data_IF_324793170795
#
_entry.id   IF_324793170795
#
_cell.length_a   1.000
_cell.length_b   1.000
_cell.length_c   1.000
_cell.angle_alpha   90.00
_cell.angle_beta   90.00
_cell.angle_gamma   90.00
#
_symmetry.space_group_name_H-M   'P 1'
#
loop_
_entity.id
_entity.type
_entity.pdbx_description
1 polymer ?
#
# COMPACT_ATOMS: atom_id res chain seq x y z
N UNK A 1 -27.20 -83.13 35.64
CA UNK A 1 -25.69 -84.17 35.52
C UNK A 1 -25.36 -84.30 34.11
N UNK A 2 -23.59 -83.69 34.10
CA UNK A 2 -22.76 -83.78 32.61
C UNK A 2 -23.18 -83.96 31.43
N UNK A 3 -22.67 -83.31 30.38
CA UNK A 3 -22.33 -83.46 29.00
C UNK A 3 -21.73 -85.05 28.51
N UNK A 4 -21.94 -85.43 27.48
CA UNK A 4 -21.56 -86.15 26.74
C UNK A 4 -20.17 -85.78 25.90
N UNK A 5 -19.09 -86.65 25.86
CA UNK A 5 -17.23 -86.36 25.50
C UNK A 5 -17.93 -86.80 23.75
N UNK A 6 -16.57 -86.49 23.41
CA UNK A 6 -16.09 -87.34 22.03
C UNK A 6 -15.93 -86.44 20.98
N UNK A 7 -15.36 -86.15 20.09
CA UNK A 7 -13.90 -87.43 19.78
C UNK A 7 -12.85 -85.66 19.77
N UNK A 8 -11.26 -86.07 20.14
CA UNK A 8 -9.89 -85.38 19.64
C UNK A 8 -9.49 -86.84 19.01
N UNK A 9 -8.63 -86.94 17.90
CA UNK A 9 -7.03 -86.52 18.30
C UNK A 9 -6.21 -85.83 16.98
N UNK A 10 -5.15 -85.65 16.61
CA UNK A 10 -3.71 -85.36 17.84
C UNK A 10 -2.80 -84.64 16.93
N UNK A 11 -1.76 -83.95 17.64
CA UNK A 11 -0.76 -83.34 18.24
C UNK A 11 0.25 -83.08 16.38
N UNK A 12 0.80 -82.81 16.29
CA UNK A 12 2.43 -82.46 17.18
C UNK A 12 2.89 -80.66 16.92
N UNK A 13 3.47 -79.67 18.11
CA UNK A 13 4.75 -79.99 18.97
C UNK A 13 6.22 -80.25 18.13
N UNK A 14 6.77 -79.66 18.41
CA UNK A 14 7.72 -79.20 19.06
C UNK A 14 9.02 -78.14 18.71
N UNK A 15 9.00 -77.13 18.96
CA UNK A 15 9.78 -76.40 19.61
C UNK A 15 11.41 -76.10 19.02
N UNK A 16 12.12 -75.33 19.39
CA UNK A 16 12.99 -73.96 19.46
C UNK A 16 14.09 -74.37 19.31
N UNK A 17 15.20 -73.64 19.00
CA UNK A 17 16.72 -73.61 18.20
C UNK A 17 16.83 -72.16 18.23
N UNK A 18 17.91 -71.74 19.79
CA UNK A 18 18.23 -70.35 19.21
C UNK A 18 20.43 -70.53 19.07
N UNK A 19 20.46 -69.06 18.33
CA UNK A 19 21.92 -68.73 19.30
C UNK A 19 22.99 -68.52 18.14
N UNK A 20 23.21 -67.15 17.51
CA UNK A 20 24.60 -67.10 17.15
C UNK A 20 24.83 -66.67 15.76
N UNK A 21 25.09 -65.22 15.18
CA UNK A 21 25.91 -64.70 14.48
C UNK A 21 26.77 -65.00 13.54
N UNK A 22 27.16 -64.98 12.18
CA UNK A 22 28.17 -64.36 11.93
C UNK A 22 27.96 -63.92 10.38
N UNK A 23 28.35 -62.13 10.21
CA UNK A 23 28.11 -61.26 9.04
C UNK A 23 28.98 -61.32 8.21
N UNK A 24 28.16 -61.46 7.10
CA UNK A 24 29.06 -60.96 5.76
C UNK A 24 28.23 -59.72 4.83
N UNK A 25 28.29 -58.43 4.58
CA UNK A 25 28.27 -57.79 3.56
C UNK A 25 27.13 -57.97 2.50
N UNK A 26 26.12 -56.84 2.92
CA UNK A 26 25.35 -56.29 1.74
C UNK A 26 25.50 -55.03 2.45
N UNK A 27 26.02 -53.97 1.84
CA UNK A 27 26.08 -52.93 1.31
C UNK A 27 24.65 -52.29 1.19
N UNK A 28 24.10 -52.29 1.86
CA UNK A 28 22.37 -51.27 1.59
C UNK A 28 22.79 -49.96 1.98
N UNK A 29 22.80 -49.14 0.62
CA UNK A 29 22.61 -47.42 1.39
C UNK A 29 21.23 -47.54 1.40
N UNK A 30 20.81 -47.78 2.45
CA UNK A 30 19.64 -46.67 3.29
C UNK A 30 19.96 -45.46 3.12
N UNK A 31 19.27 -45.02 2.06
CA UNK A 31 18.82 -43.51 1.12
C UNK A 31 18.09 -43.14 2.53
N UNK A 32 18.91 -42.67 3.30
CA UNK A 32 17.78 -41.12 3.87
C UNK A 32 16.71 -40.81 2.87
N UNK A 33 15.41 -40.82 3.83
CA UNK A 33 14.23 -40.36 3.59
C UNK A 33 14.84 -39.20 3.53
N UNK A 34 14.76 -38.31 2.38
CA UNK A 34 14.79 -36.80 2.20
C UNK A 34 14.45 -36.01 3.36
N UNK A 35 14.98 -35.15 4.07
CA UNK A 35 14.38 -35.10 5.53
C UNK A 35 13.10 -34.28 5.63
N UNK A 36 12.19 -34.43 5.95
CA UNK A 36 10.57 -33.14 5.94
C UNK A 36 10.94 -32.23 5.67
N UNK A 37 11.26 -31.22 4.82
CA UNK A 37 11.53 -29.49 5.18
C UNK A 37 10.55 -29.13 6.21
N UNK A 38 10.55 -28.47 7.28
CA UNK A 38 10.17 -28.13 8.07
C UNK A 38 8.88 -27.51 7.21
N UNK A 39 7.55 -27.97 7.37
CA UNK A 39 6.40 -27.07 7.08
C UNK A 39 6.55 -25.79 6.66
N UNK A 40 6.09 -25.08 5.53
CA UNK A 40 6.30 -23.68 5.15
C UNK A 40 4.65 -22.95 5.94
N UNK A 41 5.09 -22.17 6.80
CA UNK A 41 3.86 -21.63 7.22
C UNK A 41 3.18 -20.53 6.78
N UNK A 42 1.33 -20.57 6.77
CA UNK A 42 0.44 -20.43 6.30
C UNK A 42 0.43 -19.12 7.14
N UNK A 43 0.35 -17.77 6.79
CA UNK A 43 0.23 -16.42 7.85
C UNK A 43 -0.99 -15.36 6.62
N UNK A 44 -1.27 -15.07 7.78
CA UNK A 44 -2.63 -14.02 7.44
C UNK A 44 -1.98 -12.67 6.84
N UNK A 45 -1.92 -12.20 5.67
CA UNK A 45 -1.55 -10.75 5.11
C UNK A 45 -2.78 -10.27 4.29
N UNK A 46 -1.99 -9.07 4.28
CA UNK A 46 -2.37 -8.28 3.47
C UNK A 46 -2.44 -7.76 1.89
N UNK A 47 -2.93 -7.69 0.68
CA UNK A 47 -2.28 -7.37 -0.48
C UNK A 47 -1.60 -5.98 -0.56
N UNK A 48 -0.02 -6.52 -1.77
CA UNK A 48 0.72 -5.71 -1.79
C UNK A 48 0.38 -4.50 -2.71
N UNK A 49 -1.13 -4.41 -3.33
CA UNK A 49 -2.03 -3.57 -3.70
C UNK A 49 -3.60 -3.49 -4.59
N UNK A 50 -4.38 -2.60 -4.54
CA UNK A 50 -5.35 -2.41 -4.66
C UNK A 50 -5.65 -1.63 -5.89
N UNK A 51 -6.28 -2.68 -7.16
CA UNK A 51 -6.09 -2.70 -8.28
C UNK A 51 -7.41 -1.04 -8.63
N UNK A 52 -8.50 -1.97 -8.48
CA UNK A 52 -9.75 -1.34 -8.47
C UNK A 52 -10.72 -1.75 -7.26
N UNK A 53 -11.84 -0.81 -7.27
CA UNK A 53 -13.39 -1.27 -6.83
C UNK A 53 -14.17 -0.55 -8.04
N UNK A 54 -15.14 -1.85 -8.07
CA UNK A 54 -17.06 -1.71 -8.83
C UNK A 54 -17.18 -2.21 -7.97
N UNK A 55 -18.67 -1.27 -7.94
CA UNK A 55 -20.06 -1.07 -7.62
C UNK A 55 -20.90 -2.21 -8.29
N UNK A 56 -21.47 -3.33 -7.05
CA UNK A 56 -22.56 -4.19 -8.35
C UNK A 56 -23.52 -4.02 -8.34
N UNK A 57 -24.35 -4.56 -9.16
CA UNK A 57 -26.31 -3.95 -9.74
C UNK A 57 -26.49 -3.37 -8.48
N UNK A 58 -26.43 -3.93 -7.01
CA UNK A 58 -27.24 -3.86 -6.17
C UNK A 58 -26.98 -2.62 -5.32
N UNK A 59 -26.02 -1.71 -5.96
CA UNK A 59 -25.60 -1.06 -4.88
C UNK A 59 -24.70 -0.53 -3.76
N UNK A 60 -25.00 -2.06 -3.22
CA UNK A 60 -24.31 -2.35 -2.08
C UNK A 60 -23.38 -3.59 -1.80
N UNK A 61 -22.65 -4.32 -3.08
CA UNK A 61 -21.97 -4.65 -2.87
C UNK A 61 -20.76 -4.00 -3.36
N UNK A 62 -19.37 -4.42 -3.10
CA UNK A 62 -18.13 -3.71 -3.62
C UNK A 62 -17.36 -5.47 -4.49
N UNK A 63 -17.06 -4.90 -5.45
CA UNK A 63 -15.87 -5.89 -5.53
C UNK A 63 -14.42 -5.37 -5.88
N UNK A 64 -13.66 -5.61 -5.14
CA UNK A 64 -12.32 -5.45 -4.74
C UNK A 64 -11.68 -5.63 -5.85
N UNK A 65 -10.58 -4.96 -6.79
CA UNK A 65 -9.68 -5.77 -7.67
C UNK A 65 -8.34 -5.77 -6.82
N UNK A 66 -7.25 -6.72 -6.62
CA UNK A 66 -6.15 -6.45 -5.57
C UNK A 66 -5.34 -7.71 -6.19
N UNK A 67 -3.77 -7.39 -5.95
CA UNK A 67 -2.57 -8.36 -6.28
C UNK A 67 -2.73 -9.17 -5.27
N UNK A 68 -2.87 -10.65 -5.43
CA UNK A 68 -2.37 -11.25 -4.54
C UNK A 68 -1.41 -12.46 -4.97
N UNK A 69 -0.15 -12.87 -4.41
CA UNK A 69 0.87 -14.11 -4.58
C UNK A 69 0.23 -14.75 -5.65
N UNK A 70 1.55 -15.12 -6.15
CA UNK A 70 0.86 -16.90 -7.25
C UNK A 70 2.40 -17.39 -7.32
N UNK A 71 2.24 -18.53 -7.72
CA UNK A 71 3.03 -20.10 -8.28
C UNK A 71 2.75 -20.81 -8.84
N UNK A 72 3.55 -21.96 -8.65
CA UNK A 72 3.22 -23.39 -9.85
C UNK A 72 2.22 -24.07 -8.10
N UNK A 73 2.09 -23.52 -7.36
CA UNK A 73 0.81 -24.26 -6.24
C UNK A 73 0.53 -23.61 -6.05
N UNK A 74 -1.21 -23.51 -4.98
CA UNK A 74 -1.86 -22.80 -4.51
C UNK A 74 -0.99 -21.58 -3.76
N UNK A 75 -1.27 -20.65 -3.75
CA UNK A 75 -0.55 -19.56 -3.05
C UNK A 75 -1.46 -18.45 -2.06
N UNK A 76 -2.20 -18.94 -2.06
CA UNK A 76 -4.10 -17.75 -1.67
C UNK A 76 -4.78 -18.72 -0.86
N UNK A 77 -5.42 -18.40 0.02
CA UNK A 77 -6.83 -18.81 0.79
C UNK A 77 -7.38 -18.16 1.76
N UNK A 78 -8.73 -17.97 1.91
CA UNK A 78 -9.13 -17.13 2.89
C UNK A 78 -9.14 -15.70 1.66
N UNK A 79 -8.92 -15.43 0.56
CA UNK A 79 -9.21 -14.06 0.40
C UNK A 79 -10.57 -13.29 0.73
N UNK A 80 -10.81 -12.21 1.72
CA UNK A 80 -11.87 -11.74 1.91
C UNK A 80 -11.81 -9.94 2.19
N UNK A 81 -12.84 -9.60 2.51
CA UNK A 81 -12.71 -8.16 2.27
C UNK A 81 -13.97 -8.04 3.18
N UNK A 82 -13.77 -7.23 4.47
CA UNK A 82 -14.50 -7.25 5.26
C UNK A 82 -14.68 -5.70 5.63
N UNK A 83 -15.94 -5.18 6.18
CA UNK A 83 -16.61 -3.57 7.12
C UNK A 83 -15.78 -3.72 8.05
N UNK A 84 -14.72 -2.54 8.54
CA UNK A 84 -13.71 -2.16 9.25
C UNK A 84 -15.51 -1.01 10.21
N UNK A 85 -14.67 -0.48 11.07
CA UNK A 85 -15.78 0.39 12.13
C UNK A 85 -16.33 1.52 11.26
N UNK A 86 -18.14 1.57 11.35
CA UNK A 86 -18.66 2.31 10.60
C UNK A 86 -18.99 3.04 10.73
N UNK A 87 -18.07 4.29 9.66
CA UNK A 87 -18.19 5.78 9.49
C UNK A 87 -19.29 6.11 8.88
N UNK A 88 -19.66 7.27 9.26
CA UNK A 88 -21.16 7.83 8.70
C UNK A 88 -20.97 8.14 7.12
N UNK A 89 -19.19 8.94 6.95
CA UNK A 89 -18.87 9.49 5.42
C UNK A 89 -18.14 9.04 4.67
N UNK A 90 -17.82 7.77 5.16
CA UNK A 90 -17.03 6.46 3.69
C UNK A 90 -16.93 5.22 4.62
N UNK A 91 -16.98 4.43 3.63
CA UNK A 91 -17.25 2.68 3.96
C UNK A 91 -15.35 2.69 3.96
N UNK A 92 -14.86 1.76 5.36
CA UNK A 92 -14.12 1.38 5.03
C UNK A 92 -13.66 -0.29 4.90
N UNK A 93 -13.08 -0.58 4.08
CA UNK A 93 -13.13 -1.77 3.90
C UNK A 93 -11.47 -2.64 4.40
N UNK A 94 -11.14 -3.84 4.71
CA UNK A 94 -10.09 -4.46 5.16
C UNK A 94 -9.78 -5.63 4.27
N UNK A 95 -8.73 -5.73 3.30
CA UNK A 95 -8.79 -6.96 2.68
C UNK A 95 -7.43 -7.83 3.69
N UNK A 96 -7.94 -8.78 3.64
CA UNK A 96 -6.76 -10.17 3.97
C UNK A 96 -6.92 -11.37 3.14
N UNK A 97 -6.01 -12.53 3.22
CA UNK A 97 -5.60 -14.10 2.91
C UNK A 97 -4.67 -14.42 3.44
N UNK A 98 -4.34 -15.63 3.21
CA UNK A 98 -3.43 -16.16 4.22
C UNK A 98 -2.75 -16.80 3.41
N UNK A 99 -1.53 -17.06 3.21
CA UNK A 99 -0.57 -17.53 2.44
C UNK A 99 0.65 -17.64 2.79
N UNK A 100 1.66 -18.58 2.15
CA UNK A 100 3.25 -18.98 2.76
C UNK A 100 3.90 -17.88 2.08
N UNK A 101 3.43 -16.96 1.04
CA UNK A 101 4.30 -16.09 0.45
C UNK A 101 5.84 -15.62 1.16
N UNK A 102 5.56 -15.43 2.67
CA UNK A 102 6.53 -14.82 3.01
C UNK A 102 7.67 -15.67 3.58
N UNK A 103 7.99 -16.78 3.00
CA UNK A 103 8.86 -17.85 2.61
C UNK A 103 8.70 -17.61 1.27
N UNK A 104 10.33 -17.44 0.57
CA UNK A 104 10.40 -17.69 -1.06
C UNK A 104 10.62 -19.21 -1.45
N UNK A 105 10.81 -20.05 -0.29
CA UNK A 105 10.74 -21.35 -0.57
C UNK A 105 9.36 -21.99 -0.85
N UNK A 106 8.38 -21.36 -0.67
CA UNK A 106 7.04 -21.52 -0.78
C UNK A 106 6.50 -21.76 -2.65
N UNK A 107 7.70 -21.07 -3.62
CA UNK A 107 7.43 -20.85 -4.56
C UNK A 107 6.07 -19.82 -5.11
N UNK A 108 5.62 -19.13 -4.09
CA UNK A 108 4.92 -18.17 -4.81
C UNK A 108 5.29 -16.55 -4.58
N UNK A 109 6.82 -16.72 -5.42
CA UNK A 109 7.12 -15.33 -5.82
C UNK A 109 6.87 -14.34 -7.08
N UNK A 110 5.25 -15.14 -7.40
CA UNK A 110 4.50 -13.84 -8.24
C UNK A 110 3.43 -13.41 -7.98
N UNK A 111 3.01 -12.60 -8.55
CA UNK A 111 1.22 -11.60 -8.44
C UNK A 111 0.89 -11.57 -9.44
N UNK A 112 -0.70 -12.33 -9.18
CA UNK A 112 -2.11 -12.09 -9.67
C UNK A 112 -2.88 -11.57 -9.31
N UNK A 113 -3.88 -11.32 -10.50
CA UNK A 113 -4.92 -10.25 -9.87
C UNK A 113 -5.68 -11.18 -8.94
N UNK A 114 -6.57 -10.60 -8.12
CA UNK A 114 -7.91 -11.74 -7.35
C UNK A 114 -8.93 -10.51 -7.08
N UNK A 115 -10.32 -10.86 -7.07
CA UNK A 115 -11.38 -9.76 -6.61
C UNK A 115 -11.76 -10.31 -4.74
N UNK A 116 -11.95 -10.08 -4.41
CA UNK A 116 -12.88 -9.63 -3.13
C UNK A 116 -14.22 -9.28 -2.80
N UNK A 117 -15.24 -9.98 -2.21
CA UNK A 117 -16.41 -9.03 -2.26
C UNK A 117 -16.50 -8.90 -1.16
N UNK A 118 -17.17 -7.73 -0.60
CA UNK A 118 -18.23 -7.41 0.73
C UNK A 118 -19.04 -6.56 0.61
N UNK A 119 -20.39 -7.00 1.13
CA UNK A 119 -21.76 -6.41 1.03
C UNK A 119 -21.86 -4.86 2.13
N UNK A 120 -22.65 -4.18 1.66
CA UNK A 120 -23.02 -2.82 2.70
C UNK A 120 -24.16 -3.21 3.16
N UNK A 121 -24.08 -2.62 4.80
CA UNK A 121 -25.62 -2.49 5.24
C UNK A 121 -26.47 -1.70 4.21
N UNK A 122 -25.83 -0.57 3.60
CA UNK A 122 -26.63 0.28 2.77
C UNK A 122 -26.13 0.35 1.69
N UNK A 123 -27.00 0.80 0.46
CA UNK A 123 -26.19 1.47 -0.71
C UNK A 123 -25.41 2.28 -0.57
N UNK A 124 -24.07 2.68 -1.32
CA UNK A 124 -22.86 3.01 -1.22
C UNK A 124 -22.86 4.67 -1.21
N UNK A 125 -24.38 5.47 -2.05
CA UNK A 125 -24.45 6.35 -2.42
C UNK A 125 -23.15 7.45 -2.68
N UNK A 126 -23.24 8.74 -2.13
CA UNK A 126 -22.55 9.60 -2.44
C UNK A 126 -20.77 9.83 -1.70
N UNK A 127 -20.78 8.46 -0.52
CA UNK A 127 -19.85 7.66 0.49
C UNK A 127 -18.75 7.28 -0.49
N UNK A 128 -16.98 7.31 -0.14
CA UNK A 128 -16.33 7.13 -0.54
C UNK A 128 -15.63 5.71 0.28
N UNK A 129 -14.83 5.00 -0.64
CA UNK A 129 -14.55 3.43 -0.20
C UNK A 129 -12.84 3.67 0.40
N UNK A 130 -12.81 3.56 1.24
CA UNK A 130 -11.26 3.29 2.04
C UNK A 130 -10.68 1.88 2.16
N UNK A 131 -10.01 1.61 1.16
CA UNK A 131 -8.96 -0.13 1.77
C UNK A 131 -7.85 0.14 2.33
N UNK A 132 -7.44 -0.86 2.99
CA UNK A 132 -6.68 -0.86 4.12
C UNK A 132 -6.34 0.43 4.74
N UNK A 133 -7.13 1.48 4.90
CA UNK A 133 -6.67 2.84 5.56
C UNK A 133 -5.91 3.66 4.71
N UNK A 134 -5.56 3.36 3.16
CA UNK A 134 -4.87 4.17 2.29
C UNK A 134 -5.52 4.18 1.21
N UNK A 135 -5.90 3.25 0.29
CA UNK A 135 -6.58 3.46 -1.01
C UNK A 135 -7.82 4.23 -1.08
N UNK A 136 -8.05 5.51 -1.59
CA UNK A 136 -9.32 6.10 -1.55
C UNK A 136 -10.10 5.75 -2.82
N UNK A 137 -10.93 5.29 -3.11
CA UNK A 137 -12.12 5.20 -4.13
C UNK A 137 -13.53 6.38 -3.95
N UNK A 138 -13.79 6.89 -5.21
CA UNK A 138 -15.08 7.40 -5.30
C UNK A 138 -15.84 7.21 -6.44
N UNK A 139 -16.70 7.60 -6.35
CA UNK A 139 -17.99 7.53 -7.52
C UNK A 139 -18.19 8.82 -8.22
N UNK A 140 -17.70 9.70 -7.41
CA UNK A 140 -17.74 11.18 -8.31
C UNK A 140 -16.63 11.34 -9.56
N UNK A 141 -17.09 11.78 -10.72
CA UNK A 141 -16.65 11.34 -12.02
C UNK A 141 -16.32 10.05 -12.54
N UNK A 142 -16.85 8.91 -11.90
CA UNK A 142 -16.18 7.81 -12.20
C UNK A 142 -16.98 7.04 -13.41
N UNK A 143 -17.19 6.33 -14.44
CA UNK A 143 -17.92 5.91 -15.09
C UNK A 143 -18.08 4.01 -14.67
N UNK A 144 -19.70 4.22 -14.16
CA UNK A 144 -20.26 3.04 -13.43
C UNK A 144 -20.11 1.78 -14.11
N UNK A 145 -19.41 0.62 -13.88
CA UNK A 145 -19.78 0.18 -12.35
C UNK A 145 -18.42 0.51 -11.37
N UNK A 146 -17.39 1.13 -12.17
CA UNK A 146 -16.12 1.23 -11.83
C UNK A 146 -15.96 2.67 -10.98
N UNK A 147 -15.44 2.63 -9.21
CA UNK A 147 -15.14 3.57 -8.54
C UNK A 147 -13.94 4.43 -8.97
N UNK A 148 -13.75 5.83 -9.63
CA UNK A 148 -12.33 6.47 -9.59
C UNK A 148 -11.47 6.20 -8.12
N UNK A 149 -10.01 5.70 -8.52
CA UNK A 149 -8.95 6.14 -8.20
C UNK A 149 -9.04 7.61 -7.33
N UNK A 150 -8.87 7.75 -5.98
CA UNK A 150 -8.32 9.08 -5.73
C UNK A 150 -7.12 9.63 -5.63
N UNK A 151 -6.27 10.66 -6.15
CA UNK A 151 -5.21 10.98 -5.97
C UNK A 151 -4.76 11.36 -5.04
N UNK A 152 -2.93 11.45 -4.76
CA UNK A 152 -2.74 12.07 -3.51
C UNK A 152 -2.99 12.74 -2.95
N UNK A 153 -3.53 14.57 -3.13
CA UNK A 153 -4.50 15.39 -3.44
C UNK A 153 -5.64 14.59 -2.33
N UNK A 154 -6.96 13.71 -2.97
CA UNK A 154 -8.10 13.28 -2.77
C UNK A 154 -8.87 13.10 -3.31
N UNK A 155 -10.06 12.65 -3.20
CA UNK A 155 -11.37 12.35 -4.28
C UNK A 155 -11.31 13.85 -5.10
N UNK A 156 -11.93 14.88 -4.00
CA UNK A 156 -12.24 16.20 -4.88
C UNK A 156 -11.11 17.51 -4.51
N UNK A 157 -9.87 17.09 -5.64
CA UNK A 157 -8.78 17.95 -5.30
C UNK A 157 -9.13 19.55 -5.41
N UNK A 158 -8.43 20.42 -4.66
CA UNK A 158 -8.69 21.87 -4.88
C UNK A 158 -8.54 22.46 -6.66
N UNK A 159 -9.83 23.30 -7.00
CA UNK A 159 -8.67 23.73 -8.43
C UNK A 159 -8.21 24.58 -8.53
N UNK A 160 -7.02 24.51 -9.27
CA UNK A 160 -5.79 25.33 -9.31
C UNK A 160 -6.69 27.04 -9.36
N UNK A 161 -5.99 28.04 -8.90
CA UNK A 161 -6.18 29.48 -8.27
C UNK A 161 -5.44 30.36 -7.36
N UNK A 162 -5.92 31.18 -6.89
CA UNK A 162 -5.44 32.27 -5.81
C UNK A 162 -5.93 31.99 -4.55
N UNK A 163 -6.57 30.31 -4.36
CA UNK A 163 -6.93 30.16 -3.07
C UNK A 163 -6.14 29.38 -1.66
N UNK A 164 -5.96 29.10 -0.29
CA UNK A 164 -5.39 28.76 0.28
C UNK A 164 -5.71 27.25 0.32
N UNK A 165 -6.82 26.72 0.00
CA UNK A 165 -6.73 25.31 -0.50
C UNK A 165 -5.90 24.68 -1.76
N UNK A 166 -5.66 25.49 -2.95
CA UNK A 166 -4.89 25.44 -4.02
C UNK A 166 -3.64 25.31 -4.10
N UNK A 167 -2.97 26.68 -2.80
CA UNK A 167 -1.66 26.57 -2.22
C UNK A 167 -1.39 25.42 -1.86
N UNK A 168 -2.05 24.79 -1.02
CA UNK A 168 -1.89 23.59 0.16
C UNK A 168 -1.97 22.06 -1.01
N UNK A 169 -2.66 22.40 -2.16
CA UNK A 169 -2.16 20.97 -3.23
C UNK A 169 -1.21 21.67 -3.66
N UNK A 170 -0.78 22.89 -3.98
CA UNK A 170 0.83 23.05 -4.64
C UNK A 170 1.78 22.68 -3.74
N UNK A 171 1.86 23.06 -2.44
CA UNK A 171 2.66 22.29 -1.26
C UNK A 171 2.90 21.17 -1.55
N UNK A 172 1.60 20.68 -1.45
CA UNK A 172 1.96 18.24 -1.72
C UNK A 172 2.47 17.93 -3.10
N UNK A 173 2.45 18.72 -4.10
CA UNK A 173 2.84 18.46 -5.65
C UNK A 173 4.80 18.78 -5.30
N UNK A 174 5.22 18.89 -4.29
CA UNK A 174 6.38 19.11 -4.10
C UNK A 174 6.97 17.89 -2.86
N UNK A 175 8.11 18.05 -3.15
CA UNK A 175 9.50 16.86 -2.37
C UNK A 175 9.71 17.76 -1.06
N UNK A 176 8.92 18.37 -0.30
CA UNK A 176 8.81 19.77 1.06
C UNK A 176 8.75 18.74 2.28
N UNK A 177 9.33 18.93 3.18
CA UNK A 177 9.26 18.13 4.48
C UNK A 177 8.13 18.59 4.51
N UNK A 178 6.86 17.57 5.60
CA UNK A 178 5.78 17.83 6.51
C UNK A 178 5.34 19.29 6.83
N UNK A 179 6.40 19.63 7.92
CA UNK A 179 6.97 20.69 9.06
C UNK A 179 7.09 22.19 7.55
N UNK A 180 7.16 22.30 6.69
CA UNK A 180 7.08 23.21 5.80
C UNK A 180 6.43 24.72 5.95
N UNK A 181 6.91 25.96 6.02
CA UNK A 181 6.24 26.71 5.97
C UNK A 181 5.90 27.22 4.80
N UNK A 182 4.87 28.45 4.50
CA UNK A 182 5.08 29.06 3.23
C UNK A 182 5.00 30.29 3.82
N UNK A 183 5.98 30.70 3.32
CA UNK A 183 6.80 32.61 3.60
C UNK A 183 5.66 33.35 2.72
N UNK A 184 5.71 33.15 1.58
CA UNK A 184 5.22 34.25 0.83
C UNK A 184 4.98 33.43 -0.63
N UNK A 185 3.26 34.50 -1.24
CA UNK A 185 3.04 34.04 -2.23
C UNK A 185 2.68 34.76 -3.48
N UNK A 186 2.27 34.47 -4.32
CA UNK A 186 2.25 35.43 -5.74
C UNK A 186 1.63 34.34 -6.99
N UNK A 187 0.32 34.90 -7.22
CA UNK A 187 -0.59 34.08 -7.92
C UNK A 187 -1.38 34.57 -9.07
N UNK A 188 -1.46 34.74 -9.84
CA UNK A 188 -2.85 35.41 -10.91
C UNK A 188 -3.40 34.17 -11.70
N UNK A 189 -3.91 33.05 -11.00
CA UNK A 189 -4.61 32.08 -11.58
C UNK A 189 -4.20 31.08 -12.70
N UNK A 190 -3.09 31.22 -13.38
CA UNK A 190 -2.50 30.44 -14.17
C UNK A 190 -1.16 29.83 -13.85
N UNK A 191 -0.02 30.87 -13.18
CA UNK A 191 0.82 30.54 -12.55
C UNK A 191 1.01 30.96 -11.25
N UNK A 192 1.70 30.61 -10.41
CA UNK A 192 1.70 30.38 -8.96
C UNK A 192 3.83 30.38 -8.74
N UNK A 193 4.03 31.74 -7.52
CA UNK A 193 5.37 31.22 -6.63
C UNK A 193 4.88 30.95 -5.62
N UNK A 194 5.72 30.11 -4.90
CA UNK A 194 5.62 30.02 -3.35
C UNK A 194 6.68 29.90 -2.90
N UNK A 195 7.22 30.63 -1.79
CA UNK A 195 8.43 30.47 -0.70
C UNK A 195 7.97 30.04 -0.09
N UNK A 196 8.85 29.01 0.13
CA UNK A 196 8.36 27.38 1.30
C UNK A 196 9.84 27.38 2.19
N UNK A 197 9.65 27.20 3.47
CA UNK A 197 11.36 27.13 4.34
C UNK A 197 10.83 26.08 5.23
N UNK A 198 11.84 25.08 5.28
CA UNK A 198 11.79 23.95 6.31
C UNK A 198 12.81 24.32 7.64
N UNK A 199 12.57 24.59 8.87
CA UNK A 199 13.26 25.01 9.82
C UNK A 199 14.42 23.43 9.77
N UNK A 200 15.56 23.97 10.01
CA UNK A 200 17.03 23.56 10.28
C UNK A 200 17.65 23.13 11.75
N UNK A 201 16.78 24.53 12.36
CA UNK A 201 17.57 23.96 13.99
C UNK A 201 16.71 23.34 15.33
N UNK A 202 17.31 23.13 15.97
CA UNK A 202 16.91 22.60 17.05
C UNK A 202 14.90 22.98 17.75
N UNK A 203 14.43 22.12 18.35
CA UNK A 203 13.19 22.57 18.70
C UNK A 203 13.35 23.66 19.99
N UNK A 204 13.53 24.96 20.37
CA UNK A 204 14.06 25.40 20.95
C UNK A 204 12.18 26.06 21.40
N UNK A 205 11.84 25.58 22.52
CA UNK A 205 10.92 26.64 23.29
C UNK A 205 11.56 28.05 24.03
N UNK A 206 11.38 28.40 22.62
CA UNK A 206 10.88 29.91 23.78
C UNK A 206 12.51 30.65 23.57
N UNK A 207 13.40 30.36 23.84
CA UNK A 207 14.78 30.84 23.06
C UNK A 207 15.20 31.42 21.97
N UNK A 208 16.12 32.39 21.87
CA UNK A 208 16.47 33.39 21.00
C UNK A 208 17.63 32.88 19.86
N UNK A 209 18.14 32.33 21.03
CA UNK A 209 19.39 31.79 19.87
C UNK A 209 18.98 31.69 18.06
N UNK A 210 20.34 31.97 17.19
CA UNK A 210 20.22 32.21 15.87
C UNK A 210 19.92 31.22 15.02
N UNK A 211 20.68 29.82 15.84
CA UNK A 211 20.55 28.77 15.14
C UNK A 211 19.19 28.11 15.02
N UNK A 212 17.75 28.23 16.50
CA UNK A 212 17.07 28.04 16.80
C UNK A 212 15.81 28.59 15.76
N UNK A 213 16.53 29.90 14.59
CA UNK A 213 15.63 30.48 14.14
C UNK A 213 16.45 29.99 12.54
N UNK A 214 16.84 28.88 12.38
CA UNK A 214 17.34 28.85 10.97
C UNK A 214 16.64 27.83 10.05
N UNK A 215 16.26 28.30 9.24
CA UNK A 215 15.55 28.03 8.06
C UNK A 215 16.21 27.83 6.53
N UNK A 216 16.19 26.62 6.23
CA UNK A 216 16.22 26.70 4.51
C UNK A 216 15.03 26.93 3.71
N UNK A 217 15.36 28.19 2.95
CA UNK A 217 14.29 28.67 2.09
C UNK A 217 14.04 28.02 0.74
N UNK A 218 13.26 27.55 0.23
CA UNK A 218 13.24 27.21 -1.39
C UNK A 218 12.25 28.03 -2.32
N UNK A 219 12.30 28.54 -3.28
CA UNK A 219 11.21 29.09 -4.22
C UNK A 219 10.62 28.03 -5.36
N UNK A 220 9.34 28.12 -5.14
CA UNK A 220 8.92 27.11 -6.37
C UNK A 220 8.51 27.96 -7.17
N UNK A 221 8.15 27.77 -8.81
CA UNK A 221 6.84 28.31 -9.53
C UNK A 221 6.27 27.06 -10.22
N UNK A 222 5.42 27.66 -10.74
CA UNK A 222 4.30 26.67 -11.07
C UNK A 222 3.44 27.05 -11.85
N UNK A 223 3.11 25.99 -12.87
CA UNK A 223 1.69 26.53 -14.11
C UNK A 223 0.54 25.91 -13.45
N UNK A 224 -0.78 25.93 -13.99
CA UNK A 224 -1.77 25.35 -13.35
C UNK A 224 -1.97 24.17 -14.68
N UNK A 225 -2.56 22.84 -14.29
CA UNK A 225 -3.06 21.84 -15.12
C UNK A 225 -4.57 21.87 -14.69
N UNK A 226 -4.85 20.52 -15.46
CA UNK A 226 -6.18 20.21 -15.03
C UNK A 226 -5.93 19.42 -13.89
N UNK A 227 -4.69 18.52 -13.69
CA UNK A 227 -4.80 17.92 -12.93
C UNK A 227 -4.19 18.56 -11.43
N UNK A 228 -4.65 20.04 -11.29
CA UNK A 228 -3.57 20.34 -10.32
C UNK A 228 -1.97 21.71 -10.60
N UNK A 229 -1.47 22.11 -9.67
CA UNK A 229 -0.52 22.68 -10.16
C UNK A 229 0.75 21.97 -10.24
N UNK A 230 1.33 22.08 -11.11
CA UNK A 230 2.45 21.62 -11.65
C UNK A 230 4.03 22.50 -11.58
N UNK A 231 5.08 21.75 -10.50
CA UNK A 231 6.00 22.24 -10.59
C UNK A 231 6.71 22.61 -11.44
N UNK A 232 7.37 23.59 -12.07
CA UNK A 232 8.07 23.80 -13.47
C UNK A 232 9.57 24.43 -12.51
N UNK A 233 10.18 24.89 -11.78
CA UNK A 233 11.12 25.12 -11.28
C UNK A 233 11.12 25.56 -9.89
N UNK A 234 12.65 25.33 -9.21
CA UNK A 234 12.92 25.64 -8.06
C UNK A 234 14.17 26.69 -8.14
N UNK A 235 14.60 27.43 -7.19
CA UNK A 235 15.17 28.10 -6.94
C UNK A 235 15.50 28.95 -5.17
N UNK A 236 16.64 29.72 -5.26
CA UNK A 236 16.77 30.45 -3.93
C UNK A 236 17.41 31.70 -4.59
N UNK A 237 17.47 31.88 -5.96
CA UNK A 237 17.79 33.39 -6.52
C UNK A 237 16.36 34.18 -6.57
N UNK A 238 16.82 35.64 -6.65
CA UNK A 238 16.00 36.61 -6.89
C UNK A 238 15.40 36.59 -8.36
N UNK A 239 14.31 37.18 -8.69
CA UNK A 239 13.95 37.69 -9.80
C UNK A 239 13.67 36.64 -10.99
N UNK A 240 13.15 36.43 -12.37
CA UNK A 240 12.26 35.92 -12.97
C UNK A 240 13.54 34.58 -14.20
N UNK A 241 14.98 35.03 -13.68
CA UNK A 241 15.71 33.88 -14.89
C UNK A 241 15.78 33.02 -14.64
N UNK A 242 15.90 32.14 -14.20
CA UNK A 242 15.66 31.30 -13.79
C UNK A 242 14.83 30.27 -14.23
N UNK A 243 13.06 30.70 -13.97
CA UNK A 243 11.65 30.19 -14.48
C UNK A 243 11.73 30.50 -15.60
N UNK A 244 11.90 31.38 -16.57
CA UNK A 244 11.95 32.48 -17.33
C UNK A 244 12.96 31.59 -18.62
N UNK A 245 13.83 30.39 -18.23
CA UNK A 245 15.25 29.72 -19.04
C UNK A 245 14.34 28.47 -19.37
N UNK A 246 13.63 28.17 -18.41
CA UNK A 246 12.48 26.65 -18.47
C UNK A 246 10.93 26.52 -19.02
N UNK A 247 10.47 27.94 -19.09
CA UNK A 247 9.43 28.33 -19.32
C UNK A 247 9.32 29.62 -19.77
N UNK A 248 10.03 30.17 -20.42
CA UNK A 248 9.66 31.71 -21.01
C UNK A 248 8.41 32.30 -21.41
N UNK A 249 7.32 31.67 -21.12
CA UNK A 249 5.86 32.07 -21.06
C UNK A 249 5.61 32.88 -19.57
N UNK A 250 6.46 32.58 -18.38
CA UNK A 250 6.42 32.53 -17.12
C UNK A 250 6.19 34.15 -17.03
N UNK A 251 5.36 34.97 -16.11
CA UNK A 251 4.68 36.07 -16.16
C UNK A 251 6.03 36.71 -15.64
N UNK A 252 6.74 37.92 -15.76
CA UNK A 252 7.92 38.91 -15.18
C UNK A 252 7.23 39.36 -13.93
N UNK A 253 5.93 39.99 -13.97
CA UNK A 253 5.06 40.11 -12.79
C UNK A 253 4.96 39.39 -11.52
N UNK A 254 4.74 38.35 -11.42
CA UNK A 254 5.26 37.63 -10.25
C UNK A 254 6.63 36.93 -9.79
N UNK A 255 7.42 37.63 -10.33
CA UNK A 255 9.15 37.40 -10.11
C UNK A 255 9.82 38.46 -10.53
N UNK A 256 9.50 39.66 -10.88
CA UNK A 256 10.66 41.03 -11.22
C UNK A 256 10.90 41.58 -9.66
N UNK A 257 10.10 41.78 -9.05
CA UNK A 257 10.79 42.04 -7.50
C UNK A 257 10.83 40.93 -6.21
N UNK A 258 11.34 39.79 -6.88
CA UNK A 258 11.28 39.29 -5.43
C UNK A 258 13.30 38.85 -5.60
N UNK A 259 13.47 39.33 -4.17
CA UNK A 259 14.92 39.05 -3.48
C UNK A 259 15.01 37.87 -3.59
N UNK A 260 16.40 37.33 -3.18
CA UNK A 260 17.05 36.23 -3.08
C UNK A 260 16.58 35.75 -1.84
N UNK A 261 16.47 34.38 -2.04
CA UNK A 261 15.96 33.82 -0.72
C UNK A 261 17.22 33.11 0.37
N UNK A 262 17.03 33.67 2.02
CA UNK A 262 17.95 33.31 2.69
C UNK A 262 18.51 31.69 2.47
N UNK A 263 19.27 30.38 3.06
CA UNK A 263 19.83 29.48 2.58
C UNK A 263 20.23 29.53 4.40
#
# INVERSE_FOLDING_TARGET
MRSDRTRRPAMAVALLGAVAMLLLGACGTQRAAPGAGTPIAWTTMQPASVTGVRLGEDDRTLLVDTSVPSGAAACVRDLKAVLTDPMTDLVRVQITFVSPSGDRSSGCTKESGATAKVKLPEPLGDRDVVVDNYTRFTSDGAEAPALRLCGELGCTPPATGCTTGSYEQAVKATDVPTHTSRDAERCDGKWLVLDLSSRMGPACAGDTDPACSSRLGDRWFYRAEKSGWKPIARTTAGGCGDVQRVEPAFPSALCATLEPLSR
#
